data_IF_055952960740
#
_entry.id   IF_055952960740
#
_cell.length_a   1.000
_cell.length_b   1.000
_cell.length_c   1.000
_cell.angle_alpha   90.00
_cell.angle_beta   90.00
_cell.angle_gamma   90.00
#
_symmetry.space_group_name_H-M   'P 1'
#
loop_
_entity.id
_entity.type
_entity.pdbx_description
1 polymer ?
#
# COMPACT_ATOMS: atom_id res chain seq x y z
N UNK A 1 6.68 -18.59 12.67
CA UNK A 1 5.57 -17.83 12.57
C UNK A 1 6.42 -16.60 11.30
N UNK A 2 5.95 -16.93 9.77
CA UNK A 2 6.08 -16.08 9.07
C UNK A 2 5.85 -14.34 9.21
N UNK A 3 6.65 -13.87 8.71
CA UNK A 3 6.09 -12.45 8.59
C UNK A 3 4.16 -12.05 8.62
N UNK A 4 3.84 -12.86 7.37
CA UNK A 4 2.66 -12.78 7.07
C UNK A 4 1.23 -13.40 8.10
N UNK A 5 1.65 -14.22 8.70
CA UNK A 5 0.75 -15.23 9.60
C UNK A 5 0.82 -14.27 10.83
N UNK A 6 1.99 -13.31 11.60
CA UNK A 6 1.97 -12.22 12.36
C UNK A 6 0.72 -11.69 11.53
N UNK A 7 0.89 -10.91 10.58
CA UNK A 7 -0.35 -9.98 10.64
C UNK A 7 -1.70 -10.42 10.11
N UNK A 8 -2.15 -11.48 9.77
CA UNK A 8 -3.16 -12.50 10.09
C UNK A 8 -3.61 -12.58 11.63
N UNK A 9 -2.64 -12.85 12.57
CA UNK A 9 -3.09 -12.79 13.91
C UNK A 9 -3.35 -11.98 14.56
N UNK A 10 -2.93 -10.92 13.77
CA UNK A 10 -2.95 -8.79 14.82
C UNK A 10 -4.73 -8.80 14.00
N UNK A 11 -4.86 -8.94 12.22
CA UNK A 11 -6.28 -8.78 12.06
C UNK A 11 -7.49 -9.77 12.24
N UNK A 12 -7.15 -10.36 13.02
CA UNK A 12 -8.09 -11.56 13.85
C UNK A 12 -8.13 -10.71 14.98
N UNK A 13 -7.47 -10.00 15.58
CA UNK A 13 -7.98 -9.64 17.53
C UNK A 13 -8.95 -8.01 17.22
N UNK A 14 -8.94 -7.44 15.90
CA UNK A 14 -9.83 -6.00 15.49
C UNK A 14 -10.30 -6.62 14.50
N UNK A 15 -11.85 -7.02 13.96
CA UNK A 15 -12.03 -7.56 12.71
C UNK A 15 -12.39 -6.14 11.92
N UNK A 16 -11.45 -6.45 10.84
CA UNK A 16 -12.08 -4.93 9.72
C UNK A 16 -13.01 -5.89 8.89
N UNK A 17 -13.87 -4.34 8.17
CA UNK A 17 -14.89 -4.80 7.31
C UNK A 17 -13.91 -4.42 5.27
N UNK A 18 -13.51 -5.39 4.48
CA UNK A 18 -12.24 -4.90 3.54
C UNK A 18 -13.60 -5.28 2.12
N UNK A 19 -13.47 -3.96 1.38
CA UNK A 19 -14.26 -4.19 0.17
C UNK A 19 -13.15 -5.33 -1.07
N UNK A 20 -13.79 -5.91 -1.63
CA UNK A 20 -12.95 -6.90 -2.85
C UNK A 20 -14.28 -6.16 -4.10
N UNK A 21 -13.41 -5.30 -5.20
CA UNK A 21 -14.32 -5.21 -5.87
C UNK A 21 -14.57 -6.02 -7.61
N UNK A 22 -13.44 -6.52 -6.99
CA UNK A 22 -12.93 -7.42 -8.57
C UNK A 22 -13.55 -8.89 -8.15
N UNK A 23 -15.04 -9.15 -8.55
CA UNK A 23 -15.71 -10.48 -7.53
C UNK A 23 -15.77 -11.35 -9.12
N UNK A 24 -15.70 -10.63 -10.57
CA UNK A 24 -15.43 -11.21 -11.07
C UNK A 24 -14.27 -12.18 -11.01
N UNK A 25 -13.00 -11.61 -10.92
CA UNK A 25 -11.93 -13.10 -10.73
C UNK A 25 -12.44 -14.09 -10.10
N UNK A 26 -11.30 -14.66 -10.30
CA UNK A 26 -11.53 -16.48 -9.78
C UNK A 26 -10.25 -16.12 -8.32
N UNK A 27 -9.51 -15.25 -8.50
CA UNK A 27 -8.36 -15.05 -7.83
C UNK A 27 -8.77 -14.43 -6.09
N UNK A 28 -9.81 -13.56 -6.69
CA UNK A 28 -10.81 -12.58 -5.57
C UNK A 28 -11.53 -13.40 -4.83
N UNK A 29 -12.41 -14.60 -5.46
CA UNK A 29 -12.82 -15.66 -5.13
C UNK A 29 -12.39 -16.18 -4.08
N UNK A 30 -11.39 -17.09 -4.67
CA UNK A 30 -10.51 -17.81 -4.21
C UNK A 30 -9.76 -17.21 -2.74
N UNK A 31 -9.25 -15.73 -2.78
CA UNK A 31 -8.43 -15.04 -1.46
C UNK A 31 -10.06 -14.84 -0.67
N UNK A 32 -10.96 -14.76 -1.10
CA UNK A 32 -12.35 -14.74 -0.31
C UNK A 32 -12.63 -15.48 0.69
N UNK A 33 -12.95 -16.44 0.21
CA UNK A 33 -13.26 -18.15 0.65
C UNK A 33 -12.23 -18.14 1.97
N UNK A 34 -10.77 -18.12 1.48
CA UNK A 34 -9.88 -18.28 2.47
C UNK A 34 -9.76 -17.34 3.56
N UNK A 35 -9.68 -15.76 3.41
CA UNK A 35 -9.95 -15.11 4.67
C UNK A 35 -11.50 -15.27 4.82
N UNK A 36 -12.43 -15.88 4.56
CA UNK A 36 -13.73 -15.99 5.80
C UNK A 36 -13.38 -17.23 6.36
N UNK A 37 -12.44 -18.24 5.73
CA UNK A 37 -12.43 -19.49 6.73
C UNK A 37 -11.55 -19.15 7.69
N UNK A 38 -10.34 -18.05 7.49
CA UNK A 38 -9.16 -18.02 8.93
C UNK A 38 -9.80 -16.79 9.20
N UNK A 39 -11.11 -15.84 9.10
CA UNK A 39 -11.71 -14.94 9.95
C UNK A 39 -11.03 -13.76 10.04
N UNK A 40 -9.68 -13.77 9.18
CA UNK A 40 -9.35 -12.53 9.18
C UNK A 40 -9.63 -11.03 8.74
N UNK A 41 -10.86 -10.97 8.02
CA UNK A 41 -11.51 -9.64 7.87
C UNK A 41 -12.86 -10.62 7.82
N UNK A 42 -13.84 -9.25 7.90
CA UNK A 42 -15.22 -9.44 7.44
C UNK A 42 -15.25 -8.97 5.54
N UNK A 43 -15.99 -9.31 4.70
CA UNK A 43 -15.69 -8.86 3.48
C UNK A 43 -16.82 -8.42 2.39
N UNK A 44 -17.00 -7.39 2.14
CA UNK A 44 -17.88 -7.06 0.48
C UNK A 44 -16.97 -7.40 -0.57
N UNK A 45 -17.76 -7.84 -1.27
CA UNK A 45 -17.77 -8.00 -2.77
C UNK A 45 -18.18 -7.22 -3.55
N UNK A 46 -18.36 -6.68 -4.93
CA UNK A 46 -19.10 -6.02 -5.46
C UNK A 46 -19.33 -6.33 -6.60
N UNK A 47 -21.27 -6.63 -7.08
CA UNK A 47 -21.23 -7.27 -8.03
C UNK A 47 -22.75 -7.21 -7.62
N UNK A 48 -23.26 -8.26 -9.24
CA UNK A 48 -24.65 -9.06 -9.25
C UNK A 48 -24.67 -10.73 -8.14
N UNK A 49 -25.49 -10.45 -7.60
CA UNK A 49 -24.99 -11.62 -6.02
C UNK A 49 -25.36 -12.52 -6.77
N UNK A 50 -26.35 -13.20 -7.98
CA UNK A 50 -26.43 -14.10 -8.38
C UNK A 50 -25.14 -14.61 -9.12
N UNK A 51 -24.47 -13.81 -10.15
CA UNK A 51 -23.38 -13.75 -10.83
C UNK A 51 -22.18 -14.46 -9.67
N UNK A 52 -21.97 -13.75 -8.89
CA UNK A 52 -20.56 -13.96 -7.84
C UNK A 52 -20.90 -15.07 -7.20
N UNK A 53 -21.99 -15.74 -6.83
CA UNK A 53 -22.37 -17.03 -6.18
C UNK A 53 -22.26 -17.95 -7.16
N UNK A 54 -22.41 -17.68 -8.70
CA UNK A 54 -22.67 -19.13 -9.23
C UNK A 54 -21.16 -18.99 -9.74
N UNK A 55 -20.27 -18.11 -10.11
CA UNK A 55 -19.17 -18.02 -10.46
C UNK A 55 -18.00 -18.91 -9.47
N UNK A 56 -18.57 -18.74 -8.22
CA UNK A 56 -17.79 -19.16 -6.47
C UNK A 56 -18.08 -20.87 -6.50
N UNK A 57 -19.19 -21.08 -6.91
CA UNK A 57 -19.99 -22.09 -7.08
C UNK A 57 -18.65 -23.10 -8.21
N UNK A 58 -18.73 -22.29 -9.62
CA UNK A 58 -18.07 -22.98 -10.86
C UNK A 58 -16.56 -23.22 -10.27
N UNK A 59 -15.99 -22.35 -9.45
CA UNK A 59 -14.32 -22.33 -8.88
C UNK A 59 -14.57 -23.16 -7.96
N UNK A 60 -15.36 -24.10 -7.07
CA UNK A 60 -15.55 -24.73 -6.03
C UNK A 60 -15.01 -24.28 -4.62
N UNK A 61 -15.47 -22.85 -4.29
CA UNK A 61 -15.13 -22.05 -3.31
C UNK A 61 -16.39 -21.27 -2.47
N UNK A 62 -16.74 -21.62 -1.20
CA UNK A 62 -17.00 -20.91 -0.34
C UNK A 62 -17.21 -19.91 -0.28
N UNK A 63 -17.79 -18.45 -0.29
CA UNK A 63 -17.64 -17.36 0.08
C UNK A 63 -19.30 -16.92 1.58
N UNK A 64 -19.54 -17.75 1.63
CA UNK A 64 -20.76 -17.74 2.69
C UNK A 64 -20.03 -16.75 3.95
N UNK A 65 -20.74 -15.64 4.10
CA UNK A 65 -20.13 -14.79 5.41
C UNK A 65 -19.78 -13.29 4.66
N UNK A 66 -19.61 -13.56 3.29
CA UNK A 66 -19.17 -12.17 2.53
C UNK A 66 -20.74 -11.49 2.17
N UNK A 67 -20.77 -9.86 2.09
CA UNK A 67 -21.25 -9.01 2.18
C UNK A 67 -21.61 -8.77 0.26
N UNK A 68 -22.33 -9.09 -0.17
CA UNK A 68 -22.66 -8.77 -1.89
C UNK A 68 -23.59 -7.87 -2.39
N UNK A 69 -22.99 -6.68 -2.88
CA UNK A 69 -23.25 -5.44 -3.18
C UNK A 69 -23.63 -5.65 -4.69
N UNK A 70 -24.67 -5.29 -5.04
CA UNK A 70 -24.87 -5.08 -6.44
C UNK A 70 -24.76 -3.36 -6.77
N UNK A 71 -24.13 -2.65 -7.19
CA UNK A 71 -24.65 -1.16 -7.86
C UNK A 71 -25.82 -1.06 -8.54
N UNK A 72 -26.17 -1.77 -9.17
CA UNK A 72 -27.94 -1.55 -9.99
C UNK A 72 -28.75 -1.46 -9.20
N UNK A 73 -28.97 -2.41 -8.02
CA UNK A 73 -30.08 -2.36 -6.90
C UNK A 73 -29.44 -1.85 -5.84
N UNK A 74 -28.37 -1.28 -5.01
CA UNK A 74 -28.18 -1.03 -3.73
C UNK A 74 -29.42 0.33 -3.45
N UNK A 75 -29.39 0.55 -2.80
CA UNK A 75 -30.12 1.43 -2.11
C UNK A 75 -29.60 2.51 -1.49
N UNK A 76 -28.10 2.02 -1.54
CA UNK A 76 -27.23 3.54 -1.24
C UNK A 76 -26.82 4.32 -2.21
N UNK A 77 -26.93 3.51 -3.67
CA UNK A 77 -26.72 4.35 -4.68
C UNK A 77 -27.19 5.81 -4.85
N UNK A 78 -28.49 6.31 -4.84
CA UNK A 78 -28.61 7.49 -4.78
C UNK A 78 -27.60 8.79 -3.39
N UNK A 79 -27.37 7.95 -2.58
CA UNK A 79 -26.64 8.69 -1.75
C UNK A 79 -25.05 8.97 -2.18
N UNK A 80 -24.46 7.96 -2.63
CA UNK A 80 -23.04 7.81 -3.46
C UNK A 80 -23.38 8.72 -4.39
N UNK A 81 -24.06 8.68 -5.79
CA UNK A 81 -24.42 9.65 -6.62
C UNK A 81 -24.07 10.96 -6.29
N UNK A 82 -24.71 11.34 -5.21
CA UNK A 82 -24.93 12.70 -4.38
C UNK A 82 -23.55 13.05 -4.07
N UNK A 83 -23.46 12.15 -3.43
CA UNK A 83 -22.04 12.33 -2.42
C UNK A 83 -20.92 12.19 -3.63
N UNK A 84 -20.62 11.65 -4.24
CA UNK A 84 -19.62 11.82 -5.62
C UNK A 84 -19.49 13.20 -6.46
N UNK A 85 -20.86 13.73 -6.74
CA UNK A 85 -21.18 14.78 -7.31
C UNK A 85 -20.44 15.51 -6.61
N UNK A 86 -21.47 15.80 -5.46
CA UNK A 86 -20.57 17.44 -4.85
C UNK A 86 -19.22 16.91 -4.61
N UNK A 87 -18.70 15.96 -4.40
CA UNK A 87 -16.95 15.66 -4.20
C UNK A 87 -16.68 16.71 -5.45
N UNK A 88 -16.85 16.34 -6.88
CA UNK A 88 -16.19 16.48 -8.08
C UNK A 88 -16.93 17.61 -8.97
N UNK A 89 -18.15 18.27 -8.77
CA UNK A 89 -18.79 19.06 -9.39
C UNK A 89 -17.84 20.22 -9.40
N UNK A 90 -17.25 20.63 -9.36
CA UNK A 90 -16.13 21.80 -9.11
C UNK A 90 -15.02 21.62 -10.27
N UNK A 91 -15.21 20.33 -10.41
CA UNK A 91 -14.03 19.67 -11.71
C UNK A 91 -15.12 18.85 -12.74
N UNK A 92 -16.57 19.55 -12.92
CA UNK A 92 -17.49 19.17 -13.83
C UNK A 92 -18.04 17.92 -14.60
N UNK A 93 -17.96 17.63 -12.56
CA UNK A 93 -18.51 15.85 -12.31
C UNK A 93 -20.11 16.67 -13.16
N UNK A 94 -20.88 15.98 -13.50
CA UNK A 94 -22.85 16.01 -13.51
C UNK A 94 -23.32 14.91 -12.78
N UNK A 95 -24.58 15.06 -12.30
CA UNK A 95 -25.13 13.98 -11.42
C UNK A 95 -25.28 12.76 -12.42
N UNK A 96 -25.80 12.61 -13.59
CA UNK A 96 -25.36 11.52 -14.58
C UNK A 96 -24.22 10.95 -14.72
N UNK A 97 -23.08 11.86 -15.16
CA UNK A 97 -21.81 11.02 -14.73
C UNK A 97 -21.32 10.57 -13.78
N UNK A 98 -21.81 11.10 -12.37
CA UNK A 98 -21.42 10.24 -11.08
C UNK A 98 -22.21 8.69 -11.03
N UNK A 99 -23.18 9.08 -11.80
CA UNK A 99 -24.43 7.65 -11.75
C UNK A 99 -23.54 6.54 -12.45
N UNK A 100 -22.99 7.20 -13.98
CA UNK A 100 -22.76 6.13 -14.77
C UNK A 100 -21.23 6.11 -14.09
N UNK A 101 -20.13 6.53 -13.90
CA UNK A 101 -19.64 6.18 -13.14
C UNK A 101 -19.14 5.02 -11.96
N UNK A 102 -19.80 5.12 -10.92
CA UNK A 102 -20.70 4.31 -10.11
C UNK A 102 -21.41 2.95 -10.24
N UNK A 103 -22.05 3.23 -11.76
CA UNK A 103 -22.75 1.58 -12.35
C UNK A 103 -21.61 1.01 -13.02
N UNK A 104 -20.73 1.77 -13.93
CA UNK A 104 -19.69 1.12 -14.69
C UNK A 104 -18.40 0.56 -14.67
N UNK A 105 -18.02 0.91 -12.83
CA UNK A 105 -16.99 0.82 -12.33
C UNK A 105 -16.86 0.78 -10.74
N UNK A 106 -16.93 -0.85 -10.53
CA UNK A 106 -17.22 -1.37 -9.37
C UNK A 106 -16.02 -1.01 -8.27
N UNK A 107 -14.99 -0.79 -8.86
CA UNK A 107 -13.71 0.01 -7.97
C UNK A 107 -14.38 1.32 -7.44
N UNK A 108 -14.83 1.70 -8.71
CA UNK A 108 -15.67 3.45 -7.57
C UNK A 108 -16.58 3.09 -6.77
N UNK A 109 -17.54 2.42 -7.07
CA UNK A 109 -18.57 2.01 -6.07
C UNK A 109 -18.36 1.56 -4.44
N UNK A 110 -16.79 0.69 -4.75
CA UNK A 110 -16.23 0.04 -3.61
C UNK A 110 -16.01 1.02 -2.77
N UNK A 111 -14.92 2.21 -3.57
CA UNK A 111 -14.55 3.14 -2.90
C UNK A 111 -15.90 4.31 -2.27
N UNK A 112 -16.84 4.41 -3.03
CA UNK A 112 -17.45 5.25 -1.96
C UNK A 112 -18.12 4.35 -1.21
N UNK A 113 -18.45 2.86 -0.89
CA UNK A 113 -18.63 1.65 0.14
C UNK A 113 -17.99 2.51 1.56
N UNK A 114 -16.48 2.57 1.07
CA UNK A 114 -15.19 2.90 2.29
C UNK A 114 -15.64 4.57 2.51
N UNK A 115 -15.75 5.37 1.45
CA UNK A 115 -15.81 6.48 1.95
C UNK A 115 -17.27 7.11 2.89
N UNK A 116 -18.04 6.63 2.67
CA UNK A 116 -19.79 6.68 3.47
C UNK A 116 -19.58 5.93 4.96
N UNK A 117 -18.10 5.20 4.96
CA UNK A 117 -18.30 4.36 6.53
C UNK A 117 -19.17 2.96 6.15
N UNK A 118 -18.97 2.76 5.27
CA UNK A 118 -20.05 1.21 4.91
C UNK A 118 -18.54 0.15 5.18
N UNK A 119 -17.50 0.72 4.80
CA UNK A 119 -16.34 -0.53 5.24
C UNK A 119 -15.07 -0.12 5.72
N UNK A 120 -13.90 -0.46 6.08
CA UNK A 120 -13.03 0.04 6.94
C UNK A 120 -11.25 0.24 6.01
N UNK A 121 -11.75 -0.88 4.84
CA UNK A 121 -10.74 -0.63 3.79
C UNK A 121 -10.98 -1.07 2.36
N UNK A 122 -10.21 -0.94 1.76
CA UNK A 122 -10.23 -1.96 -0.12
C UNK A 122 -9.21 -2.48 -0.40
N UNK A 123 -9.03 -3.25 -1.23
CA UNK A 123 -7.97 -3.95 -2.21
C UNK A 123 -8.42 -4.06 -3.32
N UNK A 124 -7.88 -3.60 -4.20
CA UNK A 124 -8.51 -3.74 -5.45
C UNK A 124 -7.05 -4.07 -6.91
N UNK A 125 -7.28 -4.38 -8.36
CA UNK A 125 -5.87 -4.33 -8.82
C UNK A 125 -5.30 -5.37 -9.36
N UNK A 126 -6.20 -6.62 -9.58
CA UNK A 126 -5.89 -8.20 -9.70
C UNK A 126 -6.10 -7.79 -10.85
N UNK A 127 -7.19 -7.73 -11.89
CA UNK A 127 -7.93 -7.15 -13.41
C UNK A 127 -7.73 -6.01 -13.91
N UNK A 128 -7.17 -4.65 -13.02
CA UNK A 128 -7.20 -3.46 -13.10
C UNK A 128 -5.56 -3.04 -13.10
N UNK A 129 -5.87 -1.89 -13.73
CA UNK A 129 -4.45 -0.90 -14.09
C UNK A 129 -3.82 -0.15 -12.93
N UNK A 130 -3.03 -0.49 -12.12
CA UNK A 130 -2.84 0.73 -10.93
C UNK A 130 -3.38 2.22 -11.05
N UNK A 131 -3.39 2.52 -11.72
CA UNK A 131 -4.31 3.72 -12.19
C UNK A 131 -5.86 3.50 -12.12
N UNK A 132 -6.30 2.29 -12.56
CA UNK A 132 -7.89 2.21 -12.47
C UNK A 132 -7.96 2.22 -10.94
N UNK A 133 -6.91 1.39 -10.55
CA UNK A 133 -7.46 1.38 -8.63
C UNK A 133 -7.60 2.29 -8.08
N UNK A 134 -6.24 3.19 -8.14
CA UNK A 134 -5.83 4.52 -7.47
C UNK A 134 -6.51 5.69 -7.50
N UNK A 135 -6.99 5.70 -8.95
CA UNK A 135 -7.58 7.19 -9.34
C UNK A 135 -9.05 7.91 -9.03
N UNK A 136 -9.81 6.57 -8.36
CA UNK A 136 -10.94 6.65 -7.62
C UNK A 136 -10.57 7.28 -5.92
N UNK A 137 -10.01 6.27 -5.64
CA UNK A 137 -9.40 6.38 -4.24
C UNK A 137 -8.79 7.95 -4.21
N UNK A 138 -7.93 8.50 -4.65
CA UNK A 138 -7.29 9.35 -4.59
C UNK A 138 -8.24 10.47 -5.03
N UNK A 139 -9.25 10.34 -6.03
CA UNK A 139 -10.23 11.61 -5.86
C UNK A 139 -11.40 11.60 -4.96
N UNK A 140 -11.70 10.38 -4.52
CA UNK A 140 -12.98 10.67 -3.41
C UNK A 140 -12.13 10.43 -1.97
N UNK A 141 -11.13 10.09 -1.69
CA UNK A 141 -10.56 9.88 -0.36
C UNK A 141 -9.64 10.89 0.00
N UNK A 142 -9.00 11.25 -1.31
CA UNK A 142 -7.94 12.19 -0.55
C UNK A 142 -6.95 11.62 -0.31
N UNK A 143 -6.05 13.01 0.75
CA UNK A 143 -4.88 12.92 1.57
C UNK A 143 -5.29 12.45 2.79
N UNK A 144 -4.41 11.84 3.89
CA UNK A 144 -4.82 11.94 5.49
C UNK A 144 -4.77 13.46 5.85
N UNK A 145 -5.64 13.86 6.94
CA UNK A 145 -5.35 15.07 7.51
C UNK A 145 -3.72 15.20 7.81
N UNK A 146 -3.23 16.21 7.75
CA UNK A 146 -1.52 16.50 8.12
C UNK A 146 -0.59 15.62 6.69
N UNK A 147 -1.02 14.89 6.34
CA UNK A 147 -0.20 14.22 5.02
C UNK A 147 0.32 14.95 3.94
N UNK A 148 1.14 15.19 3.59
CA UNK A 148 2.10 16.34 2.19
C UNK A 148 1.19 15.54 0.88
N UNK A 149 1.23 14.33 0.86
CA UNK A 149 1.34 13.30 -0.12
C UNK A 149 0.26 11.83 -0.06
N UNK A 150 -0.01 11.19 -1.25
CA UNK A 150 0.03 9.90 -0.75
C UNK A 150 1.16 8.98 -1.77
N UNK A 151 1.78 7.73 -1.18
CA UNK A 151 2.75 7.32 -1.66
C UNK A 151 2.60 5.68 -1.87
N UNK A 152 3.25 4.56 -2.38
CA UNK A 152 3.31 3.50 -2.89
C UNK A 152 4.06 2.85 -2.09
N UNK A 153 4.28 1.67 -1.00
CA UNK A 153 5.09 1.30 -0.59
C UNK A 153 5.18 0.07 -0.77
N UNK A 154 6.05 -1.07 -0.80
CA UNK A 154 6.20 -2.13 -0.59
C UNK A 154 6.72 -2.70 0.83
N UNK A 155 6.24 -4.05 1.38
CA UNK A 155 7.05 -4.18 2.37
C UNK A 155 7.34 -6.08 2.05
N UNK A 156 8.71 -6.06 2.02
CA UNK A 156 9.55 -6.77 1.58
C UNK A 156 9.76 -7.50 2.41
N UNK A 157 9.40 -9.44 2.55
CA UNK A 157 10.12 -10.73 3.02
C UNK A 157 10.93 -10.58 2.52
N UNK A 158 12.19 -10.81 2.87
CA UNK A 158 13.60 -11.62 1.76
C UNK A 158 13.47 -12.86 2.62
N UNK A 159 13.34 -14.43 2.41
CA UNK A 159 14.02 -15.72 2.60
C UNK A 159 15.10 -15.51 2.95
N UNK A 160 15.83 -16.06 4.23
CA UNK A 160 16.90 -16.66 4.34
C UNK A 160 18.00 -15.05 5.15
N UNK A 161 17.18 -14.39 4.96
CA UNK A 161 17.89 -12.66 4.89
C UNK A 161 18.53 -11.90 6.33
N UNK A 162 19.57 -11.86 6.74
CA UNK A 162 20.13 -11.28 7.87
C UNK A 162 19.73 -9.73 8.22
N UNK A 163 19.59 -9.44 6.89
CA UNK A 163 19.71 -7.70 7.00
C UNK A 163 17.98 -7.24 7.28
N UNK A 164 18.06 -5.82 7.30
CA UNK A 164 16.92 -5.59 7.90
C UNK A 164 16.12 -5.85 9.46
N UNK A 165 14.81 -5.57 9.35
CA UNK A 165 14.34 -6.63 10.48
C UNK A 165 14.30 -8.00 10.28
N UNK A 166 15.12 -9.18 10.04
CA UNK A 166 14.93 -10.32 10.10
C UNK A 166 14.69 -10.73 8.80
N UNK A 167 15.18 -10.13 8.04
CA UNK A 167 14.57 -10.33 6.26
C UNK A 167 13.58 -9.56 5.31
N UNK A 168 13.17 -8.45 6.95
CA UNK A 168 11.59 -7.77 6.53
C UNK A 168 11.84 -6.41 6.11
N UNK A 169 11.74 -5.56 4.82
CA UNK A 169 11.80 -4.28 5.03
C UNK A 169 10.69 -3.33 4.47
N UNK A 170 10.82 -2.21 4.72
CA UNK A 170 10.16 -1.18 3.75
C UNK A 170 10.45 -0.68 2.35
N UNK A 171 10.00 -0.94 1.31
CA UNK A 171 10.46 0.18 0.00
C UNK A 171 9.50 0.95 -0.17
N UNK A 172 9.74 2.38 -0.71
CA UNK A 172 9.02 3.27 -0.78
C UNK A 172 10.13 4.43 -1.85
N UNK A 173 9.21 5.50 -2.49
CA UNK A 173 8.08 5.06 -3.43
C UNK A 173 8.37 4.39 -4.55
N UNK A 174 7.49 2.95 -4.86
CA UNK A 174 7.57 1.48 -5.89
C UNK A 174 6.74 1.66 -6.48
N UNK A 175 6.20 2.65 -6.42
CA UNK A 175 4.50 2.34 -7.17
C UNK A 175 3.60 4.03 -7.56
N UNK A 176 3.92 4.93 -7.13
CA UNK A 176 2.91 6.19 -7.54
C UNK A 176 4.18 7.76 -7.44
N UNK A 177 4.64 7.79 -6.96
CA UNK A 177 5.46 8.98 -7.58
C UNK A 177 6.45 8.90 -8.28
N UNK A 178 6.32 9.33 -9.78
CA UNK A 178 7.50 9.03 -10.49
C UNK A 178 8.93 9.74 -10.00
N UNK A 179 9.21 11.14 -9.66
CA UNK A 179 10.44 11.88 -9.94
C UNK A 179 10.15 13.20 -8.34
N UNK A 180 10.01 12.43 -7.20
CA UNK A 180 9.66 13.28 -6.03
C UNK A 180 10.33 14.05 -5.28
N UNK A 181 10.38 15.52 -5.40
CA UNK A 181 11.53 16.67 -5.04
C UNK A 181 11.67 15.54 -3.67
N UNK A 182 12.75 16.81 -3.18
CA UNK A 182 13.50 16.93 -1.83
C UNK A 182 12.66 16.73 -0.33
N UNK A 183 11.26 17.52 -0.83
CA UNK A 183 10.41 17.52 0.48
C UNK A 183 9.37 16.26 0.42
N UNK A 184 8.92 15.66 -0.80
CA UNK A 184 8.03 14.86 -1.07
C UNK A 184 9.24 13.74 -0.42
N UNK A 185 10.27 13.03 -0.54
CA UNK A 185 11.24 12.51 -0.39
C UNK A 185 10.74 12.04 1.41
N UNK A 186 11.61 13.40 1.88
CA UNK A 186 11.53 13.57 3.09
C UNK A 186 9.62 12.97 4.03
N UNK A 187 8.96 13.62 3.03
CA UNK A 187 7.49 13.20 3.79
C UNK A 187 7.03 11.44 3.67
N UNK A 188 7.35 11.08 2.67
CA UNK A 188 7.63 9.45 2.04
C UNK A 188 8.04 8.93 3.36
N UNK A 189 9.90 9.31 3.32
CA UNK A 189 10.20 8.49 4.67
C UNK A 189 9.85 8.60 5.75
N UNK A 190 9.55 9.77 6.21
CA UNK A 190 8.09 9.52 7.63
C UNK A 190 7.23 8.74 7.85
N UNK A 191 6.38 9.00 6.39
CA UNK A 191 4.84 8.17 6.37
C UNK A 191 5.52 6.73 6.85
N UNK A 192 6.41 6.06 5.51
CA UNK A 192 7.21 4.60 5.41
C UNK A 192 7.69 4.10 6.90
N UNK A 193 8.14 4.91 7.78
CA UNK A 193 8.47 5.03 9.03
C UNK A 193 7.66 4.27 9.75
N UNK A 194 6.85 5.51 9.56
CA UNK A 194 5.29 4.94 10.81
C UNK A 194 4.62 3.96 10.58
N UNK A 195 4.35 3.64 9.00
CA UNK A 195 3.84 2.60 8.36
C UNK A 195 4.56 1.34 8.50
N UNK A 196 5.90 1.29 8.64
CA UNK A 196 6.72 0.26 8.81
C UNK A 196 6.68 -0.34 10.64
N UNK A 197 6.77 1.20 11.45
CA UNK A 197 6.48 0.24 12.84
C UNK A 197 5.33 0.03 12.93
N UNK A 198 4.16 0.45 12.41
CA UNK A 198 2.66 -0.58 12.50
C UNK A 198 2.46 -1.96 12.27
N UNK A 199 2.76 -1.97 11.14
CA UNK A 199 2.75 -3.05 10.26
C UNK A 199 3.80 -3.99 11.08
N UNK A 200 5.19 -3.61 10.90
CA UNK A 200 6.75 -4.85 11.26
C UNK A 200 6.31 -4.71 12.75
N UNK A 201 5.99 -3.26 13.13
CA UNK A 201 5.94 -3.77 15.09
C UNK A 201 7.94 -3.34 15.34
N UNK A 202 8.53 -3.32 14.28
CA UNK A 202 9.68 -2.66 14.90
C UNK A 202 10.06 -1.36 14.37
N UNK A 203 11.14 -0.72 15.08
CA UNK A 203 11.75 0.38 15.00
C UNK A 203 12.32 0.63 13.84
N UNK A 204 11.78 1.56 13.25
CA UNK A 204 12.34 2.25 11.49
C UNK A 204 13.71 2.74 11.98
N UNK A 205 14.79 2.10 10.55
CA UNK A 205 15.69 2.96 10.65
C UNK A 205 16.10 3.07 9.17
N UNK A 206 15.63 4.30 8.83
CA UNK A 206 15.40 5.44 7.81
C UNK A 206 16.35 5.44 6.42
N UNK A 207 16.79 4.75 5.55
CA UNK A 207 18.05 5.09 4.40
C UNK A 207 17.09 5.83 3.65
N UNK A 208 17.92 6.84 2.87
CA UNK A 208 18.09 7.68 1.44
C UNK A 208 18.38 7.04 0.60
N UNK A 209 18.41 6.60 -0.34
CA UNK A 209 19.53 5.74 -1.18
C UNK A 209 19.60 6.66 -2.59
N UNK A 210 21.14 5.91 -2.68
CA UNK A 210 21.79 7.11 -3.74
C UNK A 210 22.69 6.34 -4.66
N UNK A 211 22.95 6.70 -5.62
CA UNK A 211 24.34 6.10 -6.14
C UNK A 211 25.80 6.44 -5.50
N UNK A 212 25.58 7.68 -4.29
CA UNK A 212 26.57 8.20 -3.82
C UNK A 212 26.51 7.80 -1.96
N UNK A 213 27.39 7.77 -1.69
CA UNK A 213 27.43 7.57 0.16
C UNK A 213 28.29 8.93 0.70
N UNK A 214 27.53 10.29 1.56
CA UNK A 214 28.23 11.26 2.51
C UNK A 214 29.10 11.16 1.57
N UNK A 215 29.22 12.20 0.16
CA UNK A 215 29.69 13.04 -1.14
C UNK A 215 30.45 12.45 -1.67
N UNK A 216 30.47 11.07 -1.96
CA UNK A 216 31.06 10.53 -2.60
C UNK A 216 30.81 10.41 -4.27
N UNK A 217 29.81 11.09 -4.48
CA UNK A 217 29.85 11.68 -5.86
C UNK A 217 29.18 13.04 -5.69
N UNK A 218 28.94 13.93 -7.07
CA UNK A 218 28.42 15.23 -6.98
C UNK A 218 27.35 15.34 -8.46
N UNK A 219 26.12 15.32 -8.25
CA UNK A 219 25.35 15.31 -9.07
C UNK A 219 23.94 16.18 -8.31
N UNK A 220 23.19 16.41 -9.38
CA UNK A 220 21.84 17.05 -8.98
C UNK A 220 20.60 16.30 -8.42
N UNK A 221 21.16 14.86 -8.86
CA UNK A 221 20.43 13.65 -8.27
C UNK A 221 20.81 13.38 -7.04
N UNK A 222 22.03 13.35 -6.79
CA UNK A 222 22.47 13.36 -5.18
C UNK A 222 22.24 14.55 -4.04
N UNK A 223 22.14 15.97 -4.63
CA UNK A 223 21.92 16.87 -4.09
C UNK A 223 20.35 16.99 -3.47
N UNK A 224 19.51 15.86 -4.51
CA UNK A 224 17.88 15.95 -4.52
C UNK A 224 17.82 15.24 -3.13
N UNK A 225 18.50 14.03 -3.12
CA UNK A 225 18.37 13.14 -1.96
C UNK A 225 18.92 13.54 -0.43
N UNK A 226 20.38 14.86 -0.66
CA UNK A 226 21.33 15.18 0.34
C UNK A 226 20.00 16.48 0.95
N UNK A 227 19.33 16.76 0.43
CA UNK A 227 18.08 18.12 0.55
C UNK A 227 17.06 17.44 1.32
N UNK A 228 16.82 16.40 1.04
CA UNK A 228 15.70 15.31 1.20
C UNK A 228 15.91 15.07 2.74
N UNK A 229 17.00 14.57 3.36
CA UNK A 229 17.45 14.08 4.28
C UNK A 229 17.68 15.89 5.65
N UNK A 230 18.19 16.07 5.00
CA UNK A 230 17.98 17.71 5.50
C UNK A 230 17.10 18.32 6.30
N UNK A 231 15.71 17.81 4.99
CA UNK A 231 14.49 18.23 5.49
C UNK A 231 13.89 18.07 6.81
N UNK A 232 13.96 16.30 6.29
CA UNK A 232 13.54 15.69 7.28
C UNK A 232 13.74 15.62 8.59
N UNK A 233 15.51 15.63 8.90
CA UNK A 233 15.82 16.16 10.04
C UNK A 233 15.31 17.36 10.69
N UNK A 234 14.84 18.69 9.60
CA UNK A 234 14.47 19.42 10.27
C UNK A 234 13.00 19.47 10.44
N UNK A 235 11.81 18.65 9.72
CA UNK A 235 10.62 18.85 10.02
C UNK A 235 9.85 17.68 10.37
N UNK A 236 10.63 16.60 10.79
CA UNK A 236 10.57 15.52 11.60
C UNK A 236 11.67 14.82 12.78
N UNK A 237 11.68 15.40 13.57
CA UNK A 237 13.28 15.00 14.43
C UNK A 237 13.20 14.57 15.12
N UNK A 238 11.88 13.24 15.36
CA UNK A 238 11.85 11.96 15.93
C UNK A 238 12.38 10.97 15.13
N UNK A 239 12.53 10.97 13.06
CA UNK A 239 12.91 10.28 12.45
C UNK A 239 14.22 9.56 12.15
N UNK A 240 14.27 8.48 12.60
CA UNK A 240 15.37 8.11 12.81
C UNK A 240 15.94 7.68 11.23
N UNK A 241 16.76 8.78 10.89
CA UNK A 241 17.45 8.54 8.84
C UNK A 241 18.43 8.99 8.98
N UNK A 242 19.00 8.75 7.83
CA UNK A 242 20.13 9.40 7.64
C UNK A 242 20.27 8.53 6.19
N UNK A 243 20.94 9.53 5.28
CA UNK A 243 21.41 9.47 3.76
C UNK A 243 22.39 11.00 3.32
N UNK A 244 22.94 10.51 2.08
CA UNK A 244 22.70 10.09 1.14
C UNK A 244 23.33 8.85 1.22
N UNK A 245 22.94 7.32 1.05
CA UNK A 245 23.75 6.19 1.51
C UNK A 245 23.54 5.52 -0.26
N UNK A 246 24.34 4.95 -0.69
CA UNK A 246 24.38 3.94 -1.30
C UNK A 246 23.85 2.33 -0.79
N UNK A 247 23.14 1.19 -1.60
CA UNK A 247 22.07 0.50 -0.67
C UNK A 247 23.16 -0.59 0.05
N UNK A 248 24.75 -1.25 -0.32
CA UNK A 248 25.46 -2.01 0.11
C UNK A 248 25.78 -0.93 1.57
N UNK A 249 26.31 0.52 1.63
CA UNK A 249 26.21 0.71 2.73
C UNK A 249 25.24 1.28 3.97
N UNK A 250 23.76 1.14 3.13
CA UNK A 250 22.37 1.50 3.87
C UNK A 250 22.53 -0.12 4.83
N UNK A 251 22.72 -1.11 4.17
CA UNK A 251 22.08 -2.51 5.20
C UNK A 251 23.67 -3.38 5.25
N UNK A 252 24.69 -3.27 4.88
CA UNK A 252 25.59 -4.51 5.17
C UNK A 252 27.10 -2.94 6.34
N UNK A 253 27.15 -3.96 7.54
CA UNK A 253 27.43 -3.58 8.96
C UNK A 253 28.74 -3.28 8.19
N UNK A 254 29.45 -4.02 7.72
CA UNK A 254 30.91 -4.28 7.14
C UNK A 254 31.07 -2.85 6.02
N UNK A 255 30.51 -2.75 5.09
CA UNK A 255 30.11 -1.49 4.11
C UNK A 255 29.81 -0.71 4.99
N UNK A 256 28.93 -0.10 5.68
CA UNK A 256 28.16 1.41 6.46
C UNK A 256 30.25 1.54 7.83
N UNK A 257 30.69 0.96 7.56
CA UNK A 257 31.83 0.60 8.88
C UNK A 257 33.04 1.85 8.25
N UNK A 258 33.10 1.09 6.75
CA UNK A 258 33.97 2.22 5.80
C UNK A 258 33.15 3.43 5.52
N UNK A 259 31.97 3.16 4.50
CA UNK A 259 31.91 4.27 3.76
C UNK A 259 31.15 5.36 4.71
N UNK A 260 30.31 5.01 5.59
CA UNK A 260 29.41 5.93 6.44
C UNK A 260 29.94 5.78 8.23
N UNK A 261 30.86 6.31 8.43
CA UNK A 261 31.47 5.79 9.81
C UNK A 261 30.60 6.66 10.86
N UNK A 262 29.76 6.52 12.16
CA UNK A 262 29.57 6.96 12.70
C UNK A 262 27.71 7.50 12.31
N UNK A 263 27.40 6.69 11.29
CA UNK A 263 25.91 6.59 11.04
C UNK A 263 24.91 6.11 12.24
N UNK A 264 23.79 6.35 12.66
CA UNK A 264 23.16 5.30 13.11
C UNK A 264 22.02 4.53 12.30
N UNK A 265 22.31 4.85 11.23
CA UNK A 265 21.35 4.18 10.44
C UNK A 265 22.11 2.96 9.30
N UNK A 266 23.00 3.76 8.85
CA UNK A 266 24.04 2.71 7.73
C UNK A 266 24.27 1.16 8.33
N UNK A 267 24.55 0.56 7.74
CA UNK A 267 24.58 -0.95 7.64
C UNK A 267 23.68 -1.63 8.73
N UNK A 268 22.37 -0.77 9.13
CA UNK A 268 21.05 -1.71 9.77
C UNK A 268 19.65 -1.28 9.51
N UNK A 269 19.61 -0.59 8.10
CA UNK A 269 18.32 0.00 7.66
C UNK A 269 17.54 -1.16 7.27
N UNK A 270 16.17 -1.31 7.78
CA UNK A 270 15.22 -1.35 7.25
C UNK A 270 13.66 -0.95 6.72
N UNK A 271 14.38 0.42 6.56
CA UNK A 271 13.28 1.25 5.27
C UNK A 271 14.02 2.03 4.71
N UNK A 272 13.93 1.72 2.84
CA UNK A 272 14.34 2.34 2.21
C UNK A 272 14.06 3.23 1.40
N UNK A 273 14.14 4.41 1.19
CA UNK A 273 13.96 5.23 0.63
C UNK A 273 14.60 5.37 -1.22
N UNK A 274 13.77 5.20 -2.03
CA UNK A 274 14.45 5.32 -3.63
C UNK A 274 14.01 6.74 -3.97
N UNK A 275 15.38 7.05 -4.89
CA UNK A 275 15.10 8.43 -5.17
C UNK A 275 14.16 8.86 -6.01
N UNK A 276 13.30 7.66 -7.01
CA UNK A 276 12.72 7.85 -7.88
C UNK A 276 11.93 6.68 -8.18
N UNK A 277 11.00 6.47 -9.06
CA UNK A 277 9.85 5.22 -9.27
C UNK A 277 10.66 4.05 -9.73
N UNK A 278 11.40 4.61 -11.19
CA UNK A 278 12.36 3.82 -11.47
C UNK A 278 12.89 2.84 -10.90
N UNK A 279 13.89 3.60 -9.60
CA UNK A 279 14.63 2.62 -8.81
C UNK A 279 13.97 1.80 -8.10
N UNK A 280 13.02 2.46 -7.46
CA UNK A 280 12.12 1.66 -6.57
C UNK A 280 11.37 0.33 -7.33
N UNK A 281 10.69 0.51 -8.57
CA UNK A 281 9.53 -0.01 -9.66
C UNK A 281 10.89 -1.25 -9.74
N UNK A 282 12.31 -0.84 -10.34
CA UNK A 282 13.35 -1.86 -10.69
C UNK A 282 13.76 -2.94 -9.39
N UNK A 283 13.85 -2.08 -8.39
CA UNK A 283 14.76 -3.02 -7.29
C UNK A 283 13.72 -3.57 -6.43
N UNK A 284 12.56 -3.37 -6.23
CA UNK A 284 11.38 -4.31 -5.51
C UNK A 284 11.24 -5.63 -6.47
N UNK A 285 11.34 -5.20 -8.23
CA UNK A 285 11.10 -6.34 -8.40
C UNK A 285 11.97 -7.37 -8.66
N UNK A 286 13.28 -6.99 -8.43
CA UNK A 286 14.24 -7.36 -8.40
C UNK A 286 14.74 -8.26 -7.45
N UNK A 287 14.55 -7.81 -6.44
CA UNK A 287 13.94 -8.46 -5.08
C UNK A 287 13.32 -9.63 -5.15
N UNK A 288 12.25 -9.48 -5.49
CA UNK A 288 11.13 -10.34 -5.48
C UNK A 288 11.94 -11.40 -6.36
N UNK A 289 11.86 -11.27 -7.29
CA UNK A 289 11.93 -12.24 -8.50
C UNK A 289 13.41 -13.31 -8.30
N UNK A 290 15.01 -12.71 -8.23
CA UNK A 290 15.95 -13.03 -8.09
C UNK A 290 15.73 -13.91 -6.33
N UNK A 291 15.56 -13.08 -5.22
CA UNK A 291 15.65 -13.76 -4.24
C UNK A 291 14.65 -14.16 -3.64
N UNK A 292 13.46 -14.40 -4.43
CA UNK A 292 12.26 -15.32 -4.28
C UNK A 292 11.29 -14.36 -3.28
N UNK A 293 12.05 -13.26 -3.08
CA UNK A 293 11.10 -12.74 -1.52
C UNK A 293 9.43 -12.35 -1.99
N UNK A 294 8.59 -12.45 -0.93
CA UNK A 294 7.32 -11.76 -0.78
C UNK A 294 7.36 -10.53 -0.58
N UNK A 295 6.38 -9.86 -1.71
CA UNK A 295 6.44 -8.33 -1.75
C UNK A 295 4.67 -7.70 -1.36
N UNK A 296 4.49 -7.36 -0.81
CA UNK A 296 2.88 -7.38 -0.55
C UNK A 296 2.94 -5.80 -0.92
N UNK A 297 2.09 -5.58 -1.86
CA UNK A 297 1.97 -3.77 -2.36
C UNK A 297 1.51 -4.01 -3.73
N UNK A 298 1.87 -2.77 -4.13
CA UNK A 298 1.76 -1.54 -4.01
C UNK A 298 0.68 -1.48 -2.47
N UNK A 299 1.27 -0.83 -1.42
CA UNK A 299 0.05 -0.24 -0.37
C UNK A 299 -0.06 1.11 -0.27
N UNK A 300 -0.93 1.78 -0.43
CA UNK A 300 -0.67 3.27 -0.26
C UNK A 300 -0.48 3.95 1.47
N UNK A 301 0.05 4.70 1.79
CA UNK A 301 0.01 5.71 2.27
C UNK A 301 -0.19 7.00 2.29
N UNK A 302 -0.19 7.87 3.78
CA UNK A 302 -1.25 8.98 3.44
C UNK A 302 -2.31 9.50 2.94
N UNK A 303 -2.91 8.60 2.71
CA UNK A 303 -4.62 8.16 2.28
C UNK A 303 -5.73 8.35 3.35
N UNK A 304 -6.73 9.28 3.26
CA UNK A 304 -7.40 9.68 4.70
C UNK A 304 -7.77 8.12 4.79
N UNK A 305 -7.79 6.70 4.03
CA UNK A 305 -8.42 5.57 3.97
C UNK A 305 -7.63 4.56 3.85
N UNK A 306 -7.67 3.44 4.53
CA UNK A 306 -6.60 2.13 3.75
C UNK A 306 -7.33 1.63 2.11
N UNK A 307 -6.42 2.02 1.36
CA UNK A 307 -6.45 1.59 -0.20
C UNK A 307 -5.32 1.06 -0.63
N UNK A 308 -5.31 -0.10 -1.24
CA UNK A 308 -4.15 -1.21 -1.26
C UNK A 308 -4.14 -1.43 -2.89
N UNK A 309 -3.45 -1.74 -3.48
CA UNK A 309 -3.59 -2.15 -5.04
C UNK A 309 -2.92 -3.60 -5.38
N UNK A 310 -3.30 -4.05 -6.01
CA UNK A 310 -2.29 -5.34 -6.31
C UNK A 310 -1.96 -5.38 -7.83
N UNK A 311 -0.86 -6.34 -7.89
CA UNK A 311 0.06 -6.42 -9.16
C UNK A 311 -1.18 -7.30 -10.33
N UNK A 312 -1.47 -7.27 -11.13
CA UNK A 312 -2.30 -8.10 -12.02
C UNK A 312 -1.74 -9.36 -12.11
N UNK A 313 -0.12 -9.81 -11.90
CA UNK A 313 0.61 -10.82 -11.52
C UNK A 313 0.18 -11.49 -10.67
N UNK A 314 -0.86 -10.88 -9.33
CA UNK A 314 -0.77 -11.46 -8.28
C UNK A 314 -1.35 -12.67 -7.87
N UNK A 315 -1.01 -13.54 -6.85
CA UNK A 315 -1.59 -15.10 -6.75
C UNK A 315 -2.83 -14.60 -5.88
N UNK A 316 -3.32 -15.54 -5.49
CA UNK A 316 -4.75 -15.42 -4.74
C UNK A 316 -4.56 -14.86 -2.95
N UNK A 317 -2.64 -15.99 -2.65
CA UNK A 317 -2.36 -15.90 -1.33
C UNK A 317 -1.96 -14.62 -1.26
N UNK A 318 -1.20 -14.01 -2.39
CA UNK A 318 -0.90 -12.24 -2.34
C UNK A 318 -2.58 -11.38 -2.05
N UNK A 319 -3.41 -11.70 -2.76
CA UNK A 319 -4.94 -11.31 -1.71
C UNK A 319 -5.33 -11.68 -0.81
N UNK A 320 -5.05 -12.50 -0.50
CA UNK A 320 -5.46 -12.78 1.16
C UNK A 320 -4.35 -11.95 2.14
N UNK A 321 -3.12 -11.89 2.04
CA UNK A 321 -2.23 -11.45 2.66
C UNK A 321 -2.27 -9.78 2.40
N UNK A 322 -2.46 -9.14 1.23
CA UNK A 322 -2.84 -7.75 1.17
C UNK A 322 -4.22 -7.19 1.80
N UNK A 323 -5.28 -7.56 2.09
CA UNK A 323 -6.41 -7.85 3.02
C UNK A 323 -5.88 -8.04 4.00
N UNK A 324 -4.84 -8.95 4.95
CA UNK A 324 -4.88 -8.62 6.39
C UNK A 324 -3.76 -7.26 6.67
N UNK A 325 -3.10 -7.29 5.65
CA UNK A 325 -2.47 -6.24 6.01
C UNK A 325 -3.39 -4.76 5.98
N UNK A 326 -4.28 -5.00 4.78
CA UNK A 326 -5.45 -3.51 4.57
C UNK A 326 -6.30 -3.38 6.53
N UNK A 327 -6.43 -4.50 6.51
CA UNK A 327 -7.10 -4.76 8.18
C UNK A 327 -6.58 -4.08 9.24
N UNK A 328 -4.85 -4.57 9.43
CA UNK A 328 -3.94 -3.96 10.52
C UNK A 328 -3.50 -2.26 10.32
N UNK A 329 -3.83 -1.92 8.81
CA UNK A 329 -3.73 -0.19 8.64
C UNK A 329 -5.28 0.33 8.91
N UNK A 330 -5.93 -0.32 8.63
CA UNK A 330 -7.69 0.10 9.12
C UNK A 330 -7.58 0.04 10.95
N UNK A 331 -7.01 -1.26 11.46
CA UNK A 331 -7.25 -0.97 12.93
C UNK A 331 -6.51 0.37 13.44
N UNK A 332 -5.53 0.77 13.09
CA UNK A 332 -4.82 1.61 13.25
C UNK A 332 -4.96 3.12 12.78
N UNK A 333 -5.87 2.89 11.96
CA UNK A 333 -6.63 4.14 11.24
C UNK A 333 -7.43 5.65 11.87
N UNK A 334 -6.73 6.82 12.61
CA UNK A 334 -7.80 7.31 13.33
C UNK A 334 -9.17 7.73 12.63
#
# INVERSE_FOLDING_TARGET
MSFIDGIKERAKQDIKTIVLPESEDERTLRAAAKILEEKTANLILIGDEATVKADAEKYGVNIDGATIINPETSDKLEEYVNTLYELRKAKGMTPEAAREALLKDRTTFGVMVLKTGGADGLVSGACHSTANTLRPALQILRTAPGAKLVSGFFIMDVPNCEFGYNGTFAFADCGLNQDPDSESLAAIANDTANTFKTLVGADPKVAFLSHSTKGSAKHALVDKVVNAVEIAHQQYPDLVCDGELQLDAAIIPSVAASKAPGSSVAGQANVLIFPNLDCGNIGYKLVQRLAKAEAYGPMLQGIAKPVNDLSRGCSWEDIVGVVALTAVQAQNSK
#
